data_IF_219445557735
#
_entry.id   IF_219445557735
#
_cell.length_a   1.000
_cell.length_b   1.000
_cell.length_c   1.000
_cell.angle_alpha   90.00
_cell.angle_beta   90.00
_cell.angle_gamma   90.00
#
_symmetry.space_group_name_H-M   'P 1'
#
loop_
_entity.id
_entity.type
_entity.pdbx_description
1 polymer ?
#
# COMPACT_ATOMS: atom_id res chain seq x y z
N UNK A 1 -11.53 -8.48 12.79
CA UNK A 1 -10.65 -7.70 12.22
C UNK A 1 -8.95 -7.74 12.46
N UNK A 2 -8.71 -8.73 13.94
CA UNK A 2 -7.19 -8.54 14.20
C UNK A 2 -6.61 -9.86 13.49
N UNK A 3 -6.96 -10.32 12.03
CA UNK A 3 -6.22 -11.77 11.81
C UNK A 3 -5.69 -10.76 10.36
N UNK A 4 -5.84 -9.64 9.78
CA UNK A 4 -5.07 -9.10 9.18
C UNK A 4 -4.03 -8.12 9.30
N UNK A 5 -3.83 -7.94 10.52
CA UNK A 5 -2.08 -7.77 10.66
C UNK A 5 -1.11 -8.41 10.83
N UNK A 6 -1.67 -9.97 10.18
CA UNK A 6 -0.26 -10.66 10.08
C UNK A 6 0.47 -10.33 8.70
N UNK A 7 1.66 -9.36 9.69
CA UNK A 7 3.06 -8.91 8.46
C UNK A 7 2.94 -8.62 7.12
N UNK A 8 2.49 -7.91 6.81
CA UNK A 8 2.89 -7.58 5.12
C UNK A 8 4.07 -7.93 4.98
N UNK A 9 4.34 -9.24 3.71
CA UNK A 9 5.36 -9.88 3.72
C UNK A 9 5.54 -9.42 2.59
N UNK A 10 6.68 -8.80 2.23
CA UNK A 10 7.95 -8.18 1.29
C UNK A 10 7.67 -9.46 -0.29
N UNK A 11 7.38 -10.68 -0.25
CA UNK A 11 7.02 -11.68 -1.31
C UNK A 11 5.90 -11.31 -1.89
N UNK A 12 4.58 -11.11 -0.64
CA UNK A 12 3.24 -11.25 -1.20
C UNK A 12 3.24 -9.98 -1.98
N UNK A 13 3.73 -8.81 -1.55
CA UNK A 13 4.20 -7.82 -2.38
C UNK A 13 4.29 -7.67 -3.64
N UNK A 14 5.69 -8.78 -3.58
CA UNK A 14 5.88 -8.86 -5.14
C UNK A 14 5.08 -9.42 -6.10
N UNK A 15 4.33 -10.68 -5.33
CA UNK A 15 3.78 -11.40 -5.92
C UNK A 15 2.20 -10.68 -6.90
N UNK A 16 1.85 -9.22 -5.66
CA UNK A 16 0.62 -8.55 -6.14
C UNK A 16 1.25 -7.66 -7.43
N UNK A 17 2.48 -7.06 -7.25
CA UNK A 17 3.03 -6.31 -8.36
C UNK A 17 3.60 -7.54 -9.74
N UNK A 18 3.75 -8.49 -9.69
CA UNK A 18 4.10 -9.35 -10.57
C UNK A 18 2.36 -9.56 -10.90
N UNK A 19 0.99 -10.14 -10.50
CA UNK A 19 -0.27 -10.10 -10.55
C UNK A 19 -0.53 -8.48 -11.61
N UNK A 20 -0.28 -7.90 -10.98
CA UNK A 20 -0.82 -6.56 -11.67
C UNK A 20 -0.52 -6.35 -13.20
N UNK A 21 1.15 -6.54 -13.40
CA UNK A 21 2.14 -6.67 -14.87
C UNK A 21 1.22 -7.71 -15.98
N UNK A 22 1.17 -8.61 -15.09
CA UNK A 22 0.25 -9.45 -15.80
C UNK A 22 -1.28 -9.13 -16.82
N UNK A 23 -1.87 -8.99 -15.28
CA UNK A 23 -3.27 -8.53 -15.74
C UNK A 23 -3.37 -7.55 -16.50
N UNK A 24 -2.31 -6.17 -16.66
CA UNK A 24 -2.16 -5.32 -17.29
C UNK A 24 -1.60 -5.43 -19.15
N UNK A 25 -1.27 -6.69 -19.49
CA UNK A 25 -0.90 -7.33 -20.52
C UNK A 25 -1.78 -8.06 -20.96
N UNK A 26 -2.23 -8.78 -19.89
CA UNK A 26 -3.37 -9.68 -20.34
C UNK A 26 -4.83 -8.87 -21.01
N UNK A 27 -4.99 -7.41 -20.02
CA UNK A 27 -5.94 -6.54 -20.69
C UNK A 27 -5.22 -5.95 -22.00
N UNK A 28 -3.83 -5.18 -22.43
CA UNK A 28 -4.21 -5.05 -23.84
C UNK A 28 -4.53 -6.36 -24.22
N UNK A 29 -3.53 -7.24 -24.29
CA UNK A 29 -4.15 -8.52 -25.32
C UNK A 29 -6.00 -8.94 -25.74
N UNK A 30 -6.87 -8.66 -24.60
CA UNK A 30 -7.81 -8.81 -24.75
C UNK A 30 -8.32 -7.27 -25.87
N UNK A 31 -7.60 -6.28 -25.62
CA UNK A 31 -7.70 -5.02 -26.15
C UNK A 31 -7.51 -5.17 -27.60
N UNK A 32 -6.47 -5.42 -27.88
CA UNK A 32 -6.25 -5.82 -29.54
C UNK A 32 -6.70 -7.12 -29.91
N UNK A 33 -7.50 -8.30 -29.44
CA UNK A 33 -8.37 -9.32 -30.15
C UNK A 33 -9.84 -8.67 -30.80
N UNK A 34 -10.00 -7.56 -29.89
CA UNK A 34 -11.51 -6.75 -29.54
C UNK A 34 -11.13 -6.41 -30.85
N UNK A 35 -10.06 -5.65 -31.40
CA UNK A 35 -9.72 -4.43 -32.02
C UNK A 35 -9.43 -5.35 -32.78
N UNK A 36 -9.04 -6.53 -33.52
CA UNK A 36 -8.48 -7.57 -34.61
C UNK A 36 -10.17 -7.71 -35.27
N UNK A 37 -11.15 -8.09 -34.11
CA UNK A 37 -12.34 -8.66 -34.86
C UNK A 37 -13.32 -7.30 -34.76
N UNK A 38 -13.21 -6.22 -34.15
CA UNK A 38 -14.18 -5.08 -35.27
C UNK A 38 -13.70 -5.17 -35.97
N UNK A 39 -12.22 -5.01 -36.63
CA UNK A 39 -11.80 -4.71 -38.13
C UNK A 39 -11.89 -5.68 -38.98
N UNK A 40 -12.33 -7.10 -38.74
CA UNK A 40 -12.68 -7.87 -39.92
C UNK A 40 -14.13 -7.59 -39.89
N UNK A 41 -15.01 -6.89 -39.00
CA UNK A 41 -16.89 -7.62 -39.33
C UNK A 41 -16.94 -5.78 -39.87
N UNK A 42 -16.22 -4.80 -39.63
CA UNK A 42 -16.11 -3.70 -40.57
C UNK A 42 -16.28 -3.63 -41.94
N UNK A 43 -15.32 -4.68 -42.73
CA UNK A 43 -15.13 -5.11 -43.68
C UNK A 43 -16.12 -6.31 -44.44
N UNK A 44 -16.96 -5.70 -45.22
CA UNK A 44 -17.81 -7.13 -45.66
C UNK A 44 -17.34 -7.98 -46.56
N UNK A 45 -16.24 -7.51 -47.60
CA UNK A 45 -15.48 -7.93 -48.65
C UNK A 45 -14.30 -9.52 -48.08
N UNK A 46 -13.80 -8.81 -46.98
CA UNK A 46 -13.27 -10.16 -45.96
C UNK A 46 -14.19 -11.29 -45.40
N UNK A 47 -15.47 -11.24 -45.01
CA UNK A 47 -16.16 -11.66 -44.46
C UNK A 47 -16.72 -12.38 -45.46
N UNK A 48 -16.86 -11.84 -46.75
CA UNK A 48 -17.53 -12.83 -47.68
C UNK A 48 -16.13 -13.85 -48.34
N UNK A 49 -14.89 -12.70 -48.16
CA UNK A 49 -13.98 -14.16 -48.54
C UNK A 49 -13.35 -14.99 -47.94
N UNK A 50 -13.85 -15.15 -46.34
CA UNK A 50 -13.78 -16.38 -45.48
C UNK A 50 -14.46 -17.54 -46.26
N UNK A 51 -15.80 -17.20 -47.12
CA UNK A 51 -16.00 -18.92 -47.87
C UNK A 51 -15.17 -19.56 -49.01
N UNK A 52 -13.72 -19.80 -48.35
CA UNK A 52 -12.80 -20.33 -49.05
C UNK A 52 -12.93 -21.26 -49.83
N UNK A 53 -14.32 -22.45 -49.12
CA UNK A 53 -15.01 -23.67 -49.63
C UNK A 53 -15.65 -23.27 -50.89
N UNK A 54 -16.27 -22.30 -51.49
CA UNK A 54 -16.88 -21.54 -52.02
C UNK A 54 -15.86 -20.94 -53.40
N UNK A 55 -15.05 -20.31 -53.11
CA UNK A 55 -13.97 -19.63 -53.77
C UNK A 55 -13.04 -20.70 -53.94
N UNK A 56 -13.19 -21.55 -53.57
CA UNK A 56 -12.55 -23.07 -54.22
C UNK A 56 -12.88 -23.89 -55.00
N UNK A 57 -14.14 -23.52 -54.85
CA UNK A 57 -15.56 -23.80 -55.86
C UNK A 57 -15.53 -23.47 -57.43
N UNK A 58 -14.87 -22.50 -57.49
CA UNK A 58 -15.12 -21.50 -58.20
C UNK A 58 -16.51 -20.38 -58.33
N UNK A 59 -17.19 -20.49 -56.92
CA UNK A 59 -18.92 -20.24 -57.07
C UNK A 59 -18.40 -18.87 -56.07
N UNK A 60 -18.76 -17.99 -57.32
CA UNK A 60 -18.31 -16.61 -56.02
C UNK A 60 -19.64 -16.14 -55.34
N UNK A 61 -18.95 -16.33 -54.37
CA UNK A 61 -20.40 -15.68 -53.21
C UNK A 61 -20.58 -13.86 -53.45
N UNK A 62 -21.65 -13.54 -53.21
CA UNK A 62 -22.05 -12.00 -52.96
C UNK A 62 -21.43 -11.46 -52.02
N UNK A 63 -20.81 -10.66 -52.04
CA UNK A 63 -20.33 -9.41 -50.90
C UNK A 63 -21.45 -10.05 -49.49
N UNK A 64 -22.81 -9.29 -50.30
CA UNK A 64 -23.67 -9.44 -49.12
C UNK A 64 -24.83 -10.30 -48.22
N UNK A 65 -23.45 -11.83 -48.59
CA UNK A 65 -23.83 -13.36 -48.17
C UNK A 65 -22.75 -13.67 -47.24
N UNK A 66 -22.90 -13.22 -45.91
CA UNK A 66 -21.41 -13.29 -45.24
C UNK A 66 -22.49 -13.16 -43.19
N UNK A 67 -23.98 -13.17 -43.38
CA UNK A 67 -24.38 -13.41 -42.28
C UNK A 67 -23.90 -14.33 -41.40
N UNK A 68 -23.63 -15.52 -41.90
CA UNK A 68 -23.19 -16.71 -40.55
C UNK A 68 -22.21 -16.57 -40.39
N UNK A 69 -20.82 -15.51 -40.83
CA UNK A 69 -19.68 -15.52 -40.16
C UNK A 69 -19.39 -14.40 -39.61
N UNK A 70 -20.19 -13.50 -39.67
CA UNK A 70 -20.25 -12.27 -39.11
C UNK A 70 -21.55 -12.29 -37.67
N UNK A 71 -22.41 -13.44 -37.78
CA UNK A 71 -23.16 -14.06 -36.58
C UNK A 71 -21.96 -14.33 -35.41
N UNK A 72 -21.21 -15.60 -36.26
CA UNK A 72 -20.39 -16.04 -35.40
C UNK A 72 -19.02 -15.47 -34.58
N UNK A 73 -18.59 -14.24 -35.69
CA UNK A 73 -17.61 -13.27 -35.36
C UNK A 73 -18.31 -12.16 -34.33
N UNK A 74 -19.72 -11.41 -34.08
CA UNK A 74 -20.22 -10.87 -33.40
C UNK A 74 -20.14 -11.80 -32.02
N UNK A 75 -20.79 -13.12 -31.94
CA UNK A 75 -20.18 -14.00 -30.59
C UNK A 75 -19.17 -13.79 -30.30
N UNK A 76 -18.46 -14.15 -30.87
CA UNK A 76 -16.99 -14.12 -30.28
C UNK A 76 -16.77 -12.75 -29.59
N UNK A 77 -16.69 -11.77 -30.31
CA UNK A 77 -16.74 -9.97 -29.95
C UNK A 77 -17.56 -10.16 -28.50
N UNK A 78 -18.74 -10.34 -28.98
CA UNK A 78 -19.45 -9.86 -27.20
C UNK A 78 -18.40 -11.02 -26.30
N UNK A 79 -18.07 -12.38 -26.44
CA UNK A 79 -17.33 -13.28 -25.14
C UNK A 79 -16.16 -12.12 -24.99
N UNK A 80 -15.07 -11.87 -25.63
CA UNK A 80 -14.20 -10.91 -25.78
C UNK A 80 -14.18 -9.56 -24.75
N UNK A 81 -15.35 -9.08 -25.34
CA UNK A 81 -16.07 -7.92 -24.10
C UNK A 81 -16.50 -8.32 -22.76
N UNK A 82 -17.11 -9.34 -23.16
CA UNK A 82 -17.43 -9.51 -21.22
C UNK A 82 -16.09 -10.28 -20.74
N UNK A 83 -14.72 -10.82 -21.14
CA UNK A 83 -13.79 -10.92 -20.62
C UNK A 83 -12.78 -9.40 -20.31
N UNK A 84 -12.91 -8.37 -21.20
CA UNK A 84 -12.70 -7.22 -20.86
C UNK A 84 -13.04 -6.71 -19.76
N UNK A 85 -14.78 -6.78 -19.82
CA UNK A 85 -15.75 -6.05 -18.68
C UNK A 85 -14.72 -6.91 -17.25
N UNK A 86 -14.63 -8.33 -17.22
CA UNK A 86 -14.06 -8.89 -16.38
C UNK A 86 -12.57 -8.44 -15.82
N UNK A 87 -11.58 -8.20 -16.28
CA UNK A 87 -10.13 -8.11 -16.51
C UNK A 87 -10.65 -6.73 -15.99
N UNK A 88 -11.09 -5.46 -16.38
CA UNK A 88 -11.32 -4.07 -15.60
C UNK A 88 -11.29 -4.44 -14.47
N UNK A 89 -12.48 -4.93 -14.11
CA UNK A 89 -13.34 -5.36 -12.74
C UNK A 89 -12.10 -5.72 -11.69
N UNK A 90 -11.24 -7.01 -12.15
CA UNK A 90 -10.27 -7.54 -11.39
C UNK A 90 -9.03 -6.58 -11.27
N UNK A 91 -8.40 -5.89 -12.71
CA UNK A 91 -7.76 -4.56 -12.40
C UNK A 91 -8.27 -3.14 -11.09
N UNK A 92 -9.40 -3.21 -11.13
CA UNK A 92 -9.98 -2.25 -10.23
C UNK A 92 -9.71 -2.92 -8.68
N UNK A 93 -9.84 -4.04 -8.43
CA UNK A 93 -10.02 -4.98 -7.54
C UNK A 93 -8.40 -4.81 -6.94
N UNK A 94 -7.67 -4.80 -7.57
CA UNK A 94 -5.88 -5.44 -7.49
C UNK A 94 -5.68 -3.57 -6.89
N UNK A 95 -6.27 -2.52 -7.58
CA UNK A 95 -5.81 -1.46 -7.41
C UNK A 95 -6.37 -0.66 -5.83
N UNK A 96 -7.44 -1.39 -5.44
CA UNK A 96 -7.82 -1.43 -4.19
C UNK A 96 -7.16 -2.11 -3.24
N UNK A 97 -6.57 -3.32 -3.21
CA UNK A 97 -5.80 -4.04 -2.29
C UNK A 97 -4.28 -3.22 -2.03
N UNK A 98 -4.12 -2.68 -3.41
CA UNK A 98 -2.53 -2.09 -3.32
C UNK A 98 -2.56 -0.80 -2.43
N UNK A 99 -4.07 0.04 -2.73
CA UNK A 99 -4.24 1.01 -1.62
C UNK A 99 -4.05 0.84 0.13
N UNK A 100 -5.13 -0.40 -0.09
CA UNK A 100 -4.98 -0.93 1.53
C UNK A 100 -3.65 -1.59 2.36
N UNK A 101 -3.00 -1.80 1.21
CA UNK A 101 -1.68 -2.27 1.61
C UNK A 101 -0.95 -1.08 1.93
N UNK A 102 -0.80 -0.11 1.37
CA UNK A 102 -0.68 1.15 1.74
C UNK A 102 -0.78 1.72 2.93
N UNK A 103 -2.06 1.61 2.99
CA UNK A 103 -2.73 2.24 4.74
C UNK A 103 -2.38 1.69 5.61
N UNK A 104 -1.50 0.08 5.37
CA UNK A 104 -1.45 -0.31 6.58
C UNK A 104 -0.13 -0.28 6.73
N UNK A 105 0.88 -0.54 5.53
CA UNK A 105 1.85 0.20 6.02
C UNK A 105 2.36 1.46 6.31
N UNK A 106 1.72 2.33 6.09
CA UNK A 106 1.63 3.69 6.50
C UNK A 106 1.17 3.98 8.19
N UNK A 107 0.56 3.15 8.68
CA UNK A 107 0.04 2.53 9.92
C UNK A 107 0.90 2.04 10.77
N UNK A 108 1.92 0.70 10.22
CA UNK A 108 2.91 0.61 10.60
C UNK A 108 3.79 1.59 11.12
N UNK A 109 4.16 2.72 9.68
CA UNK A 109 5.46 3.48 9.84
C UNK A 109 4.76 4.32 11.35
N UNK A 110 3.62 4.96 11.51
CA UNK A 110 3.09 5.79 12.20
C UNK A 110 3.06 5.45 13.73
N UNK A 111 3.43 3.76 13.91
CA UNK A 111 3.10 3.18 15.32
C UNK A 111 5.06 2.98 15.13
N UNK A 112 5.45 2.87 14.60
CA UNK A 112 7.28 2.94 14.74
C UNK A 112 7.35 4.92 15.34
N UNK A 113 7.10 5.58 14.58
CA UNK A 113 7.37 6.90 15.25
C UNK A 113 6.73 7.31 16.52
N UNK A 114 5.13 7.00 16.84
CA UNK A 114 5.07 6.75 18.46
C UNK A 114 5.55 5.97 19.03
N UNK A 115 6.34 5.05 19.20
CA UNK A 115 7.26 4.35 19.54
C UNK A 115 8.40 5.19 20.21
N UNK A 116 9.13 5.54 18.33
CA UNK A 116 10.28 6.29 19.13
C UNK A 116 10.11 7.31 19.58
N UNK A 117 9.43 8.32 19.66
CA UNK A 117 8.59 9.68 20.36
C UNK A 117 8.38 9.16 21.84
N UNK A 118 8.08 8.20 22.56
CA UNK A 118 8.05 7.48 23.52
C UNK A 118 9.73 6.91 24.48
N UNK A 119 10.69 6.54 23.16
CA UNK A 119 11.84 6.29 23.95
C UNK A 119 12.81 7.22 23.87
N UNK A 120 12.27 8.63 23.23
CA UNK A 120 12.76 9.83 23.05
C UNK A 120 12.88 10.92 24.75
N UNK A 121 11.29 10.78 24.64
CA UNK A 121 10.79 11.49 25.95
C UNK A 121 11.89 10.69 27.22
N UNK A 122 11.87 9.29 27.22
CA UNK A 122 12.69 8.48 28.28
C UNK A 122 14.00 9.07 28.28
N UNK A 123 14.69 9.03 27.00
CA UNK A 123 15.98 9.29 27.33
C UNK A 123 16.85 11.05 27.42
N UNK A 124 15.57 11.76 27.04
CA UNK A 124 15.55 13.39 27.08
C UNK A 124 15.68 13.42 29.04
N UNK A 125 14.17 12.64 29.55
CA UNK A 125 14.20 12.21 30.71
C UNK A 125 15.60 11.80 31.56
N UNK A 126 16.31 11.24 31.28
CA UNK A 126 17.52 10.51 31.92
C UNK A 126 18.65 11.16 31.47
N UNK A 127 18.64 11.97 30.64
CA UNK A 127 19.99 12.99 30.30
C UNK A 127 19.80 13.88 31.32
N UNK A 128 18.63 14.21 31.41
CA UNK A 128 18.23 15.44 32.78
C UNK A 128 18.64 14.91 34.26
N UNK A 129 18.56 13.97 34.03
CA UNK A 129 18.85 12.89 35.62
C UNK A 129 19.96 12.90 35.70
N UNK A 130 21.03 12.43 34.90
CA UNK A 130 22.26 12.34 34.86
C UNK A 130 22.84 13.26 34.95
N UNK A 131 22.46 14.44 34.37
CA UNK A 131 23.54 15.77 34.28
C UNK A 131 23.37 15.98 35.57
N UNK A 132 22.74 15.81 36.37
CA UNK A 132 22.57 16.72 37.29
C UNK A 132 23.09 16.05 38.73
N UNK A 133 23.33 14.33 38.66
CA UNK A 133 23.95 13.28 39.39
C UNK A 133 25.41 14.02 38.84
N UNK A 134 25.57 13.94 37.65
CA UNK A 134 26.83 14.29 37.12
C UNK A 134 27.62 15.34 38.03
N UNK A 135 26.64 16.69 37.74
CA UNK A 135 27.43 18.14 38.80
C UNK A 135 27.36 18.09 39.99
N UNK A 136 26.58 17.04 40.62
CA UNK A 136 27.35 16.81 42.08
C UNK A 136 28.33 15.38 42.24
N UNK A 137 28.69 14.68 41.16
CA UNK A 137 29.17 13.72 41.59
C UNK A 137 30.86 14.07 40.72
N UNK A 138 31.07 15.17 40.22
CA UNK A 138 31.92 15.61 39.86
C UNK A 138 32.54 16.25 41.47
N UNK A 139 34.05 16.31 41.20
CA UNK A 139 34.68 16.10 42.56
C UNK A 139 35.21 17.82 42.57
N UNK A 140 33.74 18.79 43.05
CA UNK A 140 34.09 20.23 43.39
C UNK A 140 33.43 20.23 44.51
N UNK A 141 34.44 21.16 45.34
CA UNK A 141 33.92 21.67 46.71
C UNK A 141 32.90 22.58 46.70
N UNK A 142 31.43 21.15 47.13
CA UNK A 142 30.33 22.17 46.89
C UNK A 142 29.55 23.10 47.74
N UNK A 143 30.51 22.45 49.22
CA UNK A 143 30.15 22.90 50.75
C UNK A 143 28.82 22.19 51.72
N UNK A 144 28.30 21.41 50.64
CA UNK A 144 27.28 20.25 51.44
C UNK A 144 27.47 19.05 51.19
N UNK A 145 28.87 18.69 51.43
CA UNK A 145 29.45 17.53 52.10
C UNK A 145 29.36 17.06 53.33
N UNK A 146 29.19 18.28 54.35
CA UNK A 146 29.12 18.03 55.57
C UNK A 146 27.42 17.66 56.38
N UNK A 147 26.82 17.89 55.34
CA UNK A 147 25.69 17.46 55.72
C UNK A 147 24.85 16.09 55.30
N UNK A 148 24.78 15.05 56.17
CA UNK A 148 24.31 13.95 56.33
C UNK A 148 22.62 13.60 55.19
N UNK A 149 22.11 14.68 55.02
CA UNK A 149 20.83 14.92 53.96
C UNK A 149 21.19 15.05 52.87
N UNK A 150 22.20 15.44 52.48
CA UNK A 150 22.30 16.20 51.19
C UNK A 150 22.32 15.07 49.62
N UNK A 151 23.22 14.28 50.29
CA UNK A 151 23.01 12.65 49.16
C UNK A 151 21.03 12.77 48.85
N UNK A 152 20.44 12.44 49.79
CA UNK A 152 19.20 12.13 49.68
C UNK A 152 18.33 13.14 49.04
N UNK A 153 18.88 14.62 49.59
CA UNK A 153 18.40 15.95 48.82
C UNK A 153 18.46 15.66 47.43
N UNK A 154 19.52 15.33 46.82
CA UNK A 154 20.28 15.48 45.05
C UNK A 154 19.16 14.95 44.27
N UNK A 155 19.05 13.06 45.57
CA UNK A 155 18.51 12.21 44.81
C UNK A 155 16.97 12.55 44.38
N UNK A 156 16.71 13.21 45.42
CA UNK A 156 15.01 13.11 45.46
C UNK A 156 14.60 14.48 44.19
N UNK A 157 15.50 15.44 44.48
CA UNK A 157 15.26 16.57 43.39
C UNK A 157 15.62 15.84 41.91
N UNK A 158 16.69 15.08 41.38
CA UNK A 158 16.83 14.85 40.65
C UNK A 158 15.50 13.70 39.97
N UNK A 159 15.08 12.81 40.57
CA UNK A 159 13.57 12.17 40.43
C UNK A 159 12.43 12.53 40.24
N UNK A 160 12.60 13.91 40.99
CA UNK A 160 11.42 14.65 40.47
C UNK A 160 11.40 15.65 39.25
N UNK A 161 12.92 15.69 38.71
CA UNK A 161 12.67 16.55 37.51
C UNK A 161 12.76 15.08 36.55
N UNK A 162 13.48 14.09 36.49
CA UNK A 162 12.96 13.30 35.81
C UNK A 162 11.01 12.83 35.05
N UNK A 163 10.38 12.85 36.18
CA UNK A 163 9.14 12.67 36.89
C UNK A 163 8.53 13.58 36.24
N UNK A 164 9.04 15.05 35.82
CA UNK A 164 8.29 16.00 35.28
C UNK A 164 8.51 16.19 34.13
N UNK A 165 9.41 15.71 33.44
CA UNK A 165 9.88 15.63 32.33
C UNK A 165 9.26 14.87 31.35
N UNK A 166 9.11 13.10 32.37
CA UNK A 166 8.16 12.41 31.83
C UNK A 166 6.56 12.27 31.16
N UNK A 167 6.50 13.11 32.75
CA UNK A 167 5.09 13.19 32.65
C UNK A 167 4.52 14.54 31.57
N UNK A 168 5.15 15.55 31.41
CA UNK A 168 5.09 16.63 30.51
C UNK A 168 5.29 16.13 29.03
N UNK A 169 6.36 15.45 28.52
CA UNK A 169 6.11 14.22 27.65
C UNK A 169 5.02 13.71 27.27
N UNK A 170 4.11 12.82 27.98
CA UNK A 170 3.58 11.93 27.85
C UNK A 170 2.13 12.91 27.38
N UNK A 171 2.02 13.96 28.38
CA UNK A 171 1.19 14.99 28.57
C UNK A 171 0.70 15.73 26.84
N UNK A 172 1.93 15.81 25.99
CA UNK A 172 2.10 16.30 25.03
C UNK A 172 1.78 14.90 24.25
N UNK A 173 1.97 13.94 23.92
CA UNK A 173 1.51 13.05 23.22
C UNK A 173 0.02 12.68 23.17
N UNK A 174 -0.38 12.43 24.37
CA UNK A 174 -1.89 12.64 24.77
C UNK A 174 -2.45 14.10 24.34
N UNK A 175 -2.08 14.81 24.11
CA UNK A 175 -2.56 16.14 22.91
C UNK A 175 -3.06 15.60 21.92
N UNK A 176 -1.65 15.53 21.51
CA UNK A 176 -1.53 15.26 20.08
C UNK A 176 -2.17 14.21 19.47
N UNK A 177 -2.53 12.82 20.30
CA UNK A 177 -3.18 12.18 19.54
C UNK A 177 -5.01 12.37 19.94
N UNK A 178 -5.34 13.01 20.61
CA UNK A 178 -6.54 13.68 20.94
C UNK A 178 -6.76 14.74 19.50
N UNK A 179 -5.61 15.40 18.92
CA UNK A 179 -6.25 16.41 18.02
C UNK A 179 -6.28 15.12 16.35
N UNK A 180 -5.76 14.43 16.38
CA UNK A 180 -5.67 12.96 14.97
C UNK A 180 -6.93 12.23 14.78
N UNK A 181 -7.71 12.45 16.23
CA UNK A 181 -9.09 11.62 16.04
C UNK A 181 -10.12 12.68 16.33
#
# INVERSE_FOLDING_TARGET
MAYLEESIDRTKLKELLQYSKRLARFEQKVANIRDAIEEVLDQDEDLADMYLTNKKSGVSQPIDSHDEVELILETYLKQVEEVANQVESTSSQLKLTEDVVNIILDSQRNSLMLLEIRLTVLAVALAFGTFICSLFGMNLLSGFEQHSFAFYLVTAISSVIIALVISLGFLRIYKTLKKIN
#
